data_IF_322411602155
#
_entry.id   IF_322411602155
#
_cell.length_a   1.000
_cell.length_b   1.000
_cell.length_c   1.000
_cell.angle_alpha   90.00
_cell.angle_beta   90.00
_cell.angle_gamma   90.00
#
_symmetry.space_group_name_H-M   'P 1'
#
loop_
_entity.id
_entity.type
_entity.pdbx_description
1 polymer ?
#
# COMPACT_ATOMS: atom_id res chain seq x y z
N UNK A 1 -10.74 15.69 3.86
CA UNK A 1 -11.56 14.76 4.14
C UNK A 1 -10.70 13.13 4.06
N UNK A 2 -10.04 13.12 3.49
CA UNK A 2 -9.13 12.06 3.51
C UNK A 2 -8.34 11.30 4.76
N UNK A 3 -8.04 13.12 5.67
CA UNK A 3 -7.38 12.87 6.70
C UNK A 3 -7.85 11.94 8.28
N UNK A 4 -9.65 12.34 8.07
CA UNK A 4 -10.29 11.56 8.79
C UNK A 4 -10.17 9.97 8.89
N UNK A 5 -10.37 9.21 7.59
CA UNK A 5 -10.94 8.25 6.99
C UNK A 5 -9.42 8.03 7.51
N UNK A 6 -8.11 8.21 7.06
CA UNK A 6 -7.04 7.78 7.54
C UNK A 6 -7.41 7.58 8.94
N UNK A 7 -7.30 8.27 10.10
CA UNK A 7 -7.24 8.73 11.27
C UNK A 7 -8.63 7.18 11.86
N UNK A 8 -9.69 7.12 11.20
CA UNK A 8 -10.65 6.22 11.54
C UNK A 8 -10.06 5.14 11.05
N UNK A 9 -9.49 4.47 10.39
CA UNK A 9 -9.24 3.54 9.88
C UNK A 9 -7.83 3.00 10.52
N UNK A 10 -6.96 3.23 10.32
CA UNK A 10 -5.44 2.93 11.20
C UNK A 10 -5.14 3.86 12.12
N UNK A 11 -5.93 4.32 12.81
CA UNK A 11 -5.71 5.54 14.48
C UNK A 11 -4.75 6.54 14.26
N UNK A 12 -4.28 7.45 15.29
CA UNK A 12 -3.49 8.36 15.18
C UNK A 12 -2.39 8.30 13.91
N UNK A 13 -2.60 9.73 13.46
CA UNK A 13 -1.45 9.66 12.15
C UNK A 13 -0.48 10.61 12.68
N UNK A 14 0.72 10.31 12.28
CA UNK A 14 2.07 10.78 12.60
C UNK A 14 2.18 12.07 11.66
N UNK A 15 3.21 13.29 12.53
CA UNK A 15 3.37 14.29 11.57
C UNK A 15 3.31 14.43 10.23
N UNK A 16 4.39 13.17 10.20
CA UNK A 16 5.21 12.85 8.38
C UNK A 16 3.94 12.71 7.75
N UNK A 17 2.69 11.81 8.02
CA UNK A 17 1.96 11.48 7.38
C UNK A 17 1.03 12.56 6.97
N UNK A 18 1.00 13.53 7.71
CA UNK A 18 -0.01 15.03 8.25
C UNK A 18 0.71 15.61 7.12
N UNK A 19 1.55 16.06 7.28
CA UNK A 19 2.80 16.81 5.82
C UNK A 19 2.36 16.16 4.80
N UNK A 20 2.43 14.53 4.56
CA UNK A 20 2.00 13.86 3.13
C UNK A 20 0.64 14.27 2.60
N UNK A 21 -0.12 14.18 3.16
CA UNK A 21 -1.38 14.50 3.16
C UNK A 21 -1.74 16.30 2.54
N UNK A 22 -0.75 16.99 3.63
CA UNK A 22 -0.76 18.37 2.99
C UNK A 22 -0.44 18.78 1.86
N UNK A 23 1.13 18.21 1.60
CA UNK A 23 1.66 18.60 0.35
C UNK A 23 1.30 17.43 -0.97
N UNK A 24 -0.05 16.71 -0.97
CA UNK A 24 -0.22 15.45 -1.88
C UNK A 24 -1.07 16.35 -3.25
N UNK A 25 -1.07 16.20 -4.53
CA UNK A 25 -1.80 16.02 -4.96
C UNK A 25 -3.10 15.66 -5.48
N UNK A 26 -3.98 16.96 -5.90
CA UNK A 26 -5.71 16.04 -6.22
C UNK A 26 -5.46 14.61 -6.44
N UNK A 27 -4.77 14.20 -7.36
CA UNK A 27 -4.73 13.00 -7.55
C UNK A 27 -3.90 11.97 -6.83
N UNK A 28 -3.05 12.17 -6.52
CA UNK A 28 -2.29 11.07 -5.33
C UNK A 28 -3.87 11.31 -3.89
N UNK A 29 -4.39 12.03 -3.35
CA UNK A 29 -5.44 12.15 -3.11
C UNK A 29 -6.26 11.27 -3.36
N UNK A 30 -6.94 11.32 -4.51
CA UNK A 30 -8.10 10.32 -5.21
C UNK A 30 -7.46 9.22 -4.91
N UNK A 31 -6.03 8.61 -5.43
CA UNK A 31 -5.66 7.22 -5.65
C UNK A 31 -5.85 6.44 -3.89
N UNK A 32 -5.13 7.84 -2.80
CA UNK A 32 -4.86 6.76 -1.69
C UNK A 32 -6.63 6.78 -1.59
N UNK A 33 -7.61 7.62 -1.73
CA UNK A 33 -8.63 7.24 -1.22
C UNK A 33 -9.82 6.01 -1.44
N UNK A 34 -9.11 5.35 -2.65
CA UNK A 34 -9.75 4.19 -3.15
C UNK A 34 -8.45 2.87 -2.77
N UNK A 35 -7.11 3.12 -2.36
CA UNK A 35 -6.17 2.28 -1.63
C UNK A 35 -6.71 1.80 -0.17
N UNK A 36 -7.53 3.35 0.65
CA UNK A 36 -7.38 2.92 2.15
C UNK A 36 -8.49 1.94 2.49
N UNK A 37 -9.78 1.46 1.46
CA UNK A 37 -10.32 0.50 1.46
C UNK A 37 -10.40 -1.27 1.52
N UNK A 38 -8.50 -1.20 0.36
CA UNK A 38 -8.25 -2.24 0.50
C UNK A 38 -6.51 -3.05 1.12
N UNK A 39 -6.07 -1.45 1.25
CA UNK A 39 -5.06 -1.52 2.22
C UNK A 39 -5.20 -2.10 3.56
N UNK A 40 -4.37 -3.20 4.03
CA UNK A 40 -4.65 -3.51 5.20
C UNK A 40 -3.53 -2.84 6.59
N UNK A 41 -2.92 -1.91 6.14
CA UNK A 41 -1.70 -0.98 6.59
C UNK A 41 -1.46 0.54 6.18
N UNK A 42 -1.49 1.38 6.94
CA UNK A 42 -0.96 2.82 6.31
C UNK A 42 0.09 2.81 5.42
N UNK A 43 1.30 1.81 5.49
CA UNK A 43 2.02 2.04 3.98
C UNK A 43 1.19 1.39 3.06
N UNK A 44 0.89 0.65 2.75
CA UNK A 44 0.01 0.21 1.92
C UNK A 44 -0.67 1.32 1.01
N UNK A 45 -0.98 2.34 1.29
CA UNK A 45 -1.58 3.26 0.56
C UNK A 45 -1.08 4.05 -0.09
N UNK A 46 0.29 4.39 0.73
CA UNK A 46 1.45 5.05 0.38
C UNK A 46 2.19 4.71 -0.98
N UNK A 47 2.11 3.24 -1.03
CA UNK A 47 2.68 2.38 -2.20
C UNK A 47 2.19 2.67 -3.44
N UNK A 48 3.21 3.75 -4.09
CA UNK A 48 3.32 4.23 -5.44
C UNK A 48 3.41 3.12 -6.47
N UNK A 49 3.68 1.98 -5.79
CA UNK A 49 4.37 0.92 -7.35
C UNK A 49 3.20 0.14 -7.72
N UNK A 50 2.81 0.13 -9.11
CA UNK A 50 2.26 -1.22 -9.40
C UNK A 50 2.33 -1.56 -9.05
N UNK A 51 1.55 -3.24 -8.77
CA UNK A 51 1.95 -4.95 -8.10
C UNK A 51 2.89 -4.98 -8.95
N UNK A 52 4.50 -4.27 -8.96
CA UNK A 52 5.14 -5.85 -9.04
C UNK A 52 5.04 -6.95 -8.77
N UNK A 53 5.18 -8.19 -9.66
CA UNK A 53 4.33 -9.76 -9.23
C UNK A 53 4.45 -10.13 -7.71
N UNK A 54 3.31 -9.84 -7.32
CA UNK A 54 3.24 -10.19 -5.84
C UNK A 54 4.08 -11.05 -5.17
N UNK A 55 5.17 -10.74 -4.38
CA UNK A 55 6.20 -11.61 -3.70
C UNK A 55 5.32 -12.11 -2.93
N UNK A 56 4.56 -12.91 -2.74
CA UNK A 56 3.67 -14.00 -1.78
C UNK A 56 5.46 -15.03 -1.94
N UNK A 57 5.91 -14.66 -0.58
CA UNK A 57 7.10 -15.31 0.42
C UNK A 57 6.03 -16.26 0.80
N UNK A 58 5.92 -17.56 0.58
CA UNK A 58 6.44 -18.76 1.47
C UNK A 58 5.60 -19.93 0.74
N UNK A 59 6.62 -20.90 0.02
CA UNK A 59 6.50 -22.29 -0.15
C UNK A 59 7.46 -22.44 -0.60
N UNK A 60 8.44 -23.78 -0.44
CA UNK A 60 9.28 -23.89 -1.48
C UNK A 60 9.20 -25.10 -2.28
N UNK A 61 8.47 -24.91 -3.48
CA UNK A 61 8.51 -25.59 -4.52
C UNK A 61 9.02 -25.17 -5.88
N UNK A 62 9.78 -23.87 -5.99
CA UNK A 62 10.49 -23.88 -7.45
C UNK A 62 11.63 -24.82 -7.66
N UNK A 63 11.82 -25.79 -7.09
CA UNK A 63 12.53 -26.83 -7.34
C UNK A 63 12.51 -27.77 -8.23
N UNK A 64 11.61 -27.94 -9.33
CA UNK A 64 11.46 -29.08 -10.29
C UNK A 64 11.00 -28.73 -11.85
N UNK A 65 11.76 -27.48 -12.00
CA UNK A 65 11.36 -27.90 -14.11
C UNK A 65 12.23 -27.28 -14.46
N UNK A 66 14.14 -27.25 -13.73
CA UNK A 66 15.03 -27.63 -14.78
C UNK A 66 15.91 -28.68 -14.58
N UNK A 67 15.00 -29.94 -14.77
CA UNK A 67 15.50 -31.69 -14.82
C UNK A 67 15.00 -32.12 -15.88
N UNK A 68 15.55 -32.38 -16.97
CA UNK A 68 15.69 -33.41 -18.02
C UNK A 68 14.92 -33.03 -19.10
N UNK A 69 15.25 -33.33 -20.46
CA UNK A 69 16.18 -34.37 -20.96
C UNK A 69 16.98 -33.45 -22.22
#
# INVERSE_FOLDING_TARGET
MLERQFRKRFGPLDADTEARLRSASSAEIEHWAERIFDARQLADVFTDEEPGPVAIRESQDYAAVTGRR
#
